data_IF_754692303404
#
_entry.id   IF_754692303404
#
_cell.length_a   1.000
_cell.length_b   1.000
_cell.length_c   1.000
_cell.angle_alpha   90.00
_cell.angle_beta   90.00
_cell.angle_gamma   90.00
#
_symmetry.space_group_name_H-M   'P 1'
#
loop_
_entity.id
_entity.type
_entity.pdbx_description
1 polymer ?
#
# COMPACT_ATOMS: atom_id res chain seq x y z
N UNK A 1 24.07 6.39 11.01
CA UNK A 1 22.74 6.28 9.78
C UNK A 1 22.31 7.49 9.08
N UNK A 2 22.24 7.71 8.03
CA UNK A 2 21.15 8.73 7.77
C UNK A 2 20.09 8.76 8.16
N UNK A 3 20.17 9.41 9.12
CA UNK A 3 18.42 9.86 9.41
C UNK A 3 17.80 10.50 7.89
N UNK A 4 18.22 10.89 7.12
CA UNK A 4 17.72 12.21 6.69
C UNK A 4 16.66 11.28 5.24
N UNK A 5 16.80 10.32 5.38
CA UNK A 5 15.97 9.43 4.23
C UNK A 5 14.49 8.86 4.09
N UNK A 6 13.95 8.34 5.31
CA UNK A 6 12.91 8.39 5.34
C UNK A 6 12.33 9.47 6.24
N UNK A 7 12.62 10.61 6.48
CA UNK A 7 11.50 11.59 7.75
C UNK A 7 11.40 12.62 7.10
N UNK A 8 11.41 12.58 5.48
CA UNK A 8 10.86 13.70 5.02
C UNK A 8 9.19 13.81 4.22
N UNK A 9 8.60 12.81 3.85
CA UNK A 9 7.00 12.26 3.29
C UNK A 9 6.20 12.31 4.34
N UNK A 10 6.21 13.33 5.01
CA UNK A 10 4.53 13.24 5.86
C UNK A 10 3.85 13.64 4.76
N UNK A 11 3.00 12.23 3.76
CA UNK A 11 1.59 12.88 3.65
C UNK A 11 1.07 13.12 4.64
N UNK A 12 0.93 14.44 4.74
CA UNK A 12 -0.69 15.14 5.50
C UNK A 12 -1.89 14.14 4.71
N UNK A 13 -2.73 14.58 5.47
CA UNK A 13 -3.92 13.61 5.41
C UNK A 13 -4.32 14.16 4.35
N UNK A 14 -4.42 15.99 3.96
CA UNK A 14 -4.51 16.33 2.75
C UNK A 14 -3.94 15.83 1.68
N UNK A 15 -2.76 15.36 1.18
CA UNK A 15 -2.26 14.89 0.08
C UNK A 15 -2.75 13.80 0.01
N UNK A 16 -3.05 13.03 0.66
CA UNK A 16 -4.04 11.31 0.46
C UNK A 16 -4.92 11.47 -0.27
N UNK A 17 -6.12 12.78 0.17
CA UNK A 17 -7.48 13.29 -0.63
C UNK A 17 -7.37 13.83 -1.31
N UNK A 18 -5.93 14.29 -1.68
CA UNK A 18 -5.78 15.00 -3.34
C UNK A 18 -5.32 14.30 -3.88
N UNK A 19 -4.67 13.36 -4.15
CA UNK A 19 -3.88 12.29 -5.05
C UNK A 19 -5.22 11.32 -4.94
N UNK A 20 -5.85 10.77 -3.94
CA UNK A 20 -7.07 10.00 -4.23
C UNK A 20 -8.49 10.25 -4.55
N UNK A 21 -8.93 11.49 -4.49
CA UNK A 21 -10.29 12.04 -4.24
C UNK A 21 -10.56 11.47 -3.09
N UNK A 22 -10.09 11.63 -1.97
CA UNK A 22 -10.69 10.96 -1.00
C UNK A 22 -12.35 11.88 -0.27
N UNK A 23 -12.96 11.21 -0.60
CA UNK A 23 -14.39 11.94 0.15
C UNK A 23 -14.27 11.05 1.71
N UNK A 24 -14.88 12.18 2.20
CA UNK A 24 -15.86 12.14 3.97
C UNK A 24 -16.21 10.91 4.22
N UNK A 25 -16.15 10.24 5.28
CA UNK A 25 -16.93 9.09 5.78
C UNK A 25 -18.43 8.66 5.21
N UNK A 26 -18.88 10.35 5.27
CA UNK A 26 -20.32 10.07 4.70
C UNK A 26 -21.04 10.71 3.54
N UNK A 27 -19.87 10.23 2.92
CA UNK A 27 -20.14 10.53 1.73
C UNK A 27 -20.71 8.89 0.88
N UNK A 28 -21.91 8.52 0.89
CA UNK A 28 -22.36 7.21 0.19
C UNK A 28 -21.74 7.17 -0.81
N UNK A 29 -20.96 5.99 -1.30
CA UNK A 29 -20.52 5.26 -2.18
C UNK A 29 -21.48 4.99 -3.35
N UNK A 30 -21.41 6.02 -4.72
CA UNK A 30 -22.43 6.17 -5.70
C UNK A 30 -22.00 4.86 -6.21
N UNK A 31 -22.45 4.34 -7.52
CA UNK A 31 -22.50 3.30 -8.13
C UNK A 31 -21.28 3.63 -8.77
N UNK A 32 -21.07 4.75 -9.53
CA UNK A 32 -20.15 5.52 -10.07
C UNK A 32 -18.73 5.01 -9.72
N UNK A 33 -18.41 5.17 -8.53
CA UNK A 33 -17.36 5.00 -8.04
C UNK A 33 -16.44 3.64 -8.19
N UNK A 34 -17.15 2.69 -8.33
CA UNK A 34 -17.24 1.26 -8.46
C UNK A 34 -17.20 1.10 -9.63
N UNK A 35 -17.15 1.73 -11.30
CA UNK A 35 -16.91 1.59 -12.59
C UNK A 35 -15.13 2.32 -12.54
N UNK A 36 -14.95 3.46 -11.47
CA UNK A 36 -13.05 3.69 -11.75
C UNK A 36 -12.37 2.55 -11.61
N UNK A 37 -11.31 2.78 -12.22
CA UNK A 37 -10.09 1.74 -11.40
C UNK A 37 -9.73 1.92 -10.45
N UNK A 38 -9.86 1.12 -9.46
CA UNK A 38 -9.75 1.26 -8.13
C UNK A 38 -8.71 0.16 -7.25
N UNK A 39 -8.22 0.11 -6.23
CA UNK A 39 -7.82 -0.33 -5.29
C UNK A 39 -8.07 -0.77 -4.34
N UNK A 40 -8.67 -2.08 -3.80
CA UNK A 40 -8.66 -2.72 -2.76
C UNK A 40 -8.43 -3.44 -1.72
N UNK A 41 -8.63 -3.28 -0.27
CA UNK A 41 -8.02 -4.46 0.42
C UNK A 41 -9.15 -4.48 1.61
N UNK A 42 -9.01 -5.79 1.80
CA UNK A 42 -10.20 -6.39 3.49
C UNK A 42 -9.36 -5.54 4.36
N UNK A 43 -10.22 -5.39 5.17
CA UNK A 43 -10.21 -4.32 6.54
C UNK A 43 -9.41 -5.46 7.70
N UNK A 44 -9.66 -6.63 7.63
CA UNK A 44 -9.11 -7.70 8.51
C UNK A 44 -8.89 -8.54 7.84
N UNK A 45 -7.45 -9.63 8.22
CA UNK A 45 -7.23 -10.42 7.87
C UNK A 45 -5.61 -11.32 8.22
N UNK A 46 -5.29 -12.54 7.71
CA UNK A 46 -3.91 -12.81 8.27
C UNK A 46 -2.81 -12.05 7.30
N UNK A 47 -3.35 -11.77 6.23
CA UNK A 47 -2.57 -10.75 5.83
C UNK A 47 -2.96 -10.13 4.86
N UNK A 48 -2.85 -9.03 4.83
CA UNK A 48 -3.52 -7.72 4.04
C UNK A 48 -3.23 -7.59 3.15
N UNK A 49 -3.58 -7.92 1.90
CA UNK A 49 -3.29 -8.13 0.44
C UNK A 49 -4.22 -7.08 -0.49
N UNK A 50 -3.40 -5.72 -0.81
CA UNK A 50 -4.17 -4.83 -1.96
C UNK A 50 -4.20 -5.24 -3.02
N UNK A 51 -5.46 -5.37 -3.96
CA UNK A 51 -5.83 -5.62 -5.03
C UNK A 51 -6.01 -4.28 -5.81
N UNK A 52 -5.09 -4.51 -7.50
CA UNK A 52 -5.50 -3.65 -8.51
C UNK A 52 -6.92 -4.51 -8.94
N UNK A 53 -7.89 -3.88 -9.41
CA UNK A 53 -9.29 -3.85 -9.62
C UNK A 53 -9.63 -3.31 -11.33
N UNK A 54 -9.99 -3.51 -12.67
CA UNK A 54 -10.06 -3.18 -13.68
C UNK A 54 -11.70 -3.74 -14.19
N UNK A 55 -12.21 -4.76 -12.86
CA UNK A 55 -13.45 -5.54 -13.58
C UNK A 55 -14.60 -4.88 -12.85
N UNK A 56 -14.17 -3.60 -12.29
CA UNK A 56 -15.55 -3.03 -11.89
C UNK A 56 -16.69 -3.33 -10.74
N UNK A 57 -15.88 -4.35 -10.17
CA UNK A 57 -16.64 -5.47 -9.15
C UNK A 57 -16.87 -4.27 -8.19
N UNK A 58 -18.20 -4.82 -7.47
CA UNK A 58 -18.56 -4.44 -6.46
C UNK A 58 -18.37 -5.02 -4.87
N UNK A 59 -17.58 -4.03 -4.14
CA UNK A 59 -17.64 -5.17 -3.13
C UNK A 59 -18.55 -4.65 -1.29
N UNK A 60 -18.21 -5.48 -0.28
CA UNK A 60 -19.04 -5.53 0.66
C UNK A 60 -18.44 -4.07 1.46
N UNK A 61 -19.04 -4.28 2.83
CA UNK A 61 -18.58 -3.56 3.70
C UNK A 61 -17.21 -3.87 4.59
N UNK A 62 -16.86 -5.01 4.09
CA UNK A 62 -15.46 -5.61 4.81
C UNK A 62 -14.35 -5.63 4.19
N UNK A 63 -14.31 -4.81 3.20
CA UNK A 63 -13.65 -3.96 1.53
C UNK A 63 -13.64 -2.55 1.68
N UNK A 64 -12.19 -2.01 1.72
CA UNK A 64 -11.92 -0.75 1.54
C UNK A 64 -11.58 -0.44 0.06
N UNK A 65 -12.20 0.74 -0.38
CA UNK A 65 -11.53 0.66 -1.69
C UNK A 65 -11.33 2.40 -2.08
N UNK A 66 -9.85 2.30 -3.04
CA UNK A 66 -9.64 3.82 -3.42
C UNK A 66 -9.51 4.11 -4.59
N UNK A 67 -10.02 5.19 -5.02
CA UNK A 67 -10.58 5.53 -6.44
C UNK A 67 -9.16 6.51 -6.95
N UNK A 68 -8.40 6.72 -7.71
CA UNK A 68 -7.55 7.44 -8.45
C UNK A 68 -7.10 7.50 -9.90
N UNK A 69 -6.24 7.66 -10.19
CA UNK A 69 -5.10 7.41 -11.41
C UNK A 69 -4.72 6.17 -11.62
N UNK A 70 -4.85 5.35 -12.53
CA UNK A 70 -4.39 3.93 -12.82
C UNK A 70 -2.69 4.04 -12.34
N UNK A 71 -1.86 4.92 -13.03
CA UNK A 71 -0.46 4.69 -12.38
C UNK A 71 0.11 4.93 -11.13
N UNK A 72 -0.82 5.57 -10.07
CA UNK A 72 -0.84 5.83 -9.05
C UNK A 72 -0.97 4.75 -7.76
N UNK A 73 -2.36 3.97 -8.46
CA UNK A 73 -2.82 3.47 -7.52
C UNK A 73 -2.47 2.25 -7.97
N UNK A 74 -1.69 1.32 -9.44
CA UNK A 74 -0.34 0.88 -9.54
C UNK A 74 0.33 1.00 -8.06
N UNK A 75 1.28 1.77 -8.49
CA UNK A 75 2.48 2.12 -7.41
C UNK A 75 1.74 1.81 -6.13
N UNK A 76 1.10 2.57 -6.05
CA UNK A 76 0.15 2.08 -4.44
C UNK A 76 -0.25 0.50 -4.23
N UNK A 77 -0.69 -0.02 -5.20
CA UNK A 77 -0.70 -1.81 -4.83
C UNK A 77 0.48 -2.48 -4.74
N UNK A 78 1.37 -1.82 -5.22
CA UNK A 78 2.99 -2.53 -5.24
C UNK A 78 3.69 -2.12 -4.01
N UNK A 79 3.30 -0.85 -3.74
CA UNK A 79 4.53 -0.83 -2.34
C UNK A 79 3.50 -1.50 -0.90
N UNK A 80 1.78 -1.26 -1.46
CA UNK A 80 1.26 -1.76 -0.05
C UNK A 80 1.35 -3.20 0.22
N UNK A 81 1.93 -4.03 -0.72
CA UNK A 81 2.12 -5.58 -0.89
C UNK A 81 3.63 -5.63 -0.73
N UNK A 82 4.27 -4.52 -0.58
CA UNK A 82 5.73 -5.52 -0.52
C UNK A 82 6.55 -5.51 0.98
N UNK A 83 7.45 -6.29 0.98
CA UNK A 83 7.72 -6.49 2.01
C UNK A 83 8.93 -5.06 3.01
N UNK A 84 8.78 -3.81 2.08
CA UNK A 84 9.15 -2.91 2.78
C UNK A 84 7.80 -2.25 3.48
N UNK A 85 6.98 -2.31 3.08
CA UNK A 85 5.42 -2.04 3.92
C UNK A 85 5.26 -2.82 5.04
N UNK A 86 5.12 -4.20 4.67
CA UNK A 86 5.02 -4.48 5.92
C UNK A 86 5.78 -4.88 6.80
N UNK A 87 7.26 -4.60 6.79
CA UNK A 87 7.97 -4.35 7.95
C UNK A 87 8.00 -3.28 8.44
N UNK A 88 7.67 -1.88 7.43
CA UNK A 88 7.30 -0.38 8.28
C UNK A 88 5.85 -1.05 9.03
N UNK A 89 4.89 -1.16 8.36
CA UNK A 89 3.34 -1.44 9.28
C UNK A 89 3.48 -2.32 10.77
N UNK A 90 4.68 -3.01 10.63
CA UNK A 90 4.72 -3.91 11.61
C UNK A 90 5.64 -3.16 13.31
N UNK A 91 6.11 -2.31 12.57
CA UNK A 91 7.15 -1.30 13.52
C UNK A 91 6.38 -0.16 13.77
N UNK A 92 5.35 0.62 13.07
CA UNK A 92 4.80 2.04 13.28
C UNK A 92 3.27 1.47 13.97
N UNK A 93 2.49 0.33 13.85
CA UNK A 93 1.21 0.36 14.18
C UNK A 93 1.06 -0.62 14.69
N UNK A 94 -0.01 -0.36 15.61
CA UNK A 94 -0.95 -1.94 16.30
C UNK A 94 -1.78 -2.56 15.71
N UNK A 95 -1.51 -2.40 14.64
CA UNK A 95 -2.59 -3.22 13.44
C UNK A 95 -2.80 -4.12 13.95
N UNK A 96 -2.19 -4.80 14.78
CA UNK A 96 -2.25 -6.59 15.16
C UNK A 96 -3.39 -6.71 15.92
N UNK A 97 -4.51 -7.71 15.69
CA UNK A 97 -5.58 -8.06 16.37
C UNK A 97 -5.15 -9.35 17.36
N UNK A 98 -5.49 -9.57 18.12
CA UNK A 98 -5.80 -10.48 18.87
C UNK A 98 -6.09 -11.91 17.93
N UNK A 99 -5.08 -12.46 18.24
CA UNK A 99 -4.79 -14.17 17.13
C UNK A 99 -3.82 -14.05 15.74
N UNK A 100 -2.86 -12.92 15.91
CA UNK A 100 -2.43 -12.86 14.82
C UNK A 100 -2.53 -12.20 13.71
N UNK A 101 -3.78 -11.51 13.51
CA UNK A 101 -4.29 -11.09 12.19
C UNK A 101 -3.83 -9.17 12.46
N UNK A 102 -4.56 -8.79 11.31
CA UNK A 102 -4.32 -7.20 11.05
C UNK A 102 -5.14 -6.97 10.71
N UNK A 103 -5.83 -5.88 11.56
CA UNK A 103 -6.76 -4.54 11.38
C UNK A 103 -6.13 -3.27 10.48
N UNK A 104 -6.86 -2.84 8.74
CA UNK A 104 -6.21 -2.35 8.67
C UNK A 104 -7.01 -1.24 7.54
N UNK A 105 -7.44 -0.26 8.68
CA UNK A 105 -8.58 0.84 8.17
C UNK A 105 -7.72 1.83 7.32
N UNK A 106 -8.65 2.84 7.18
CA UNK A 106 -8.55 3.76 6.27
C UNK A 106 -7.65 4.99 7.22
N UNK A 107 -8.12 5.10 8.56
CA UNK A 107 -7.62 5.77 9.21
C UNK A 107 -5.58 5.88 9.93
N UNK A 108 -5.53 4.61 9.94
CA UNK A 108 -4.06 3.50 9.91
C UNK A 108 -3.71 4.41 8.62
N UNK A 109 -4.04 4.06 7.18
CA UNK A 109 -3.22 4.51 6.04
C UNK A 109 -2.95 6.09 6.04
N UNK A 110 -3.71 6.65 6.83
CA UNK A 110 -4.04 7.83 6.12
C UNK A 110 -2.87 8.64 6.89
N UNK A 111 -2.15 7.82 8.34
CA UNK A 111 -1.65 8.23 9.03
C UNK A 111 -0.19 7.91 8.00
N UNK A 112 -0.02 6.95 7.69
CA UNK A 112 1.25 6.02 6.91
C UNK A 112 1.85 7.12 6.10
N UNK A 113 3.16 7.03 6.12
CA UNK A 113 3.94 7.64 5.14
C UNK A 113 4.64 6.69 3.85
N UNK A 114 4.09 7.15 3.19
CA UNK A 114 3.94 6.35 1.65
C UNK A 114 4.83 7.73 0.78
N UNK A 115 6.11 7.10 -0.26
CA UNK A 115 6.37 7.93 -1.13
C UNK A 115 5.81 7.48 -2.53
N UNK A 116 5.22 8.59 -2.66
CA UNK A 116 4.44 7.84 -4.50
C UNK A 116 5.92 8.28 -5.52
N UNK A 117 6.76 7.30 -6.11
CA UNK A 117 7.65 7.88 -7.07
C UNK A 117 6.50 7.43 -8.55
N UNK A 118 6.77 8.69 -8.88
CA UNK A 118 5.78 8.59 -10.20
C UNK A 118 6.76 8.16 -11.65
N UNK A 119 8.05 7.27 -11.37
CA UNK A 119 8.54 6.56 -12.05
C UNK A 119 7.24 5.28 -13.16
N UNK A 120 7.74 5.33 -13.87
CA UNK A 120 6.77 4.27 -14.82
C UNK A 120 7.23 2.77 -14.38
N UNK A 121 8.25 2.43 -13.85
CA UNK A 121 9.60 1.12 -13.77
C UNK A 121 8.75 0.90 -12.84
N UNK A 122 8.02 1.03 -11.69
CA UNK A 122 7.41 0.44 -10.34
C UNK A 122 5.53 -0.06 -11.43
N UNK A 123 5.29 1.02 -11.36
CA UNK A 123 3.84 0.66 -12.12
C UNK A 123 4.02 -0.56 -13.14
N UNK A 124 4.93 -0.21 -14.25
CA UNK A 124 5.06 -1.59 -15.25
C UNK A 124 5.76 -2.75 -14.02
N UNK A 125 6.42 -3.09 -13.68
CA UNK A 125 6.46 -4.00 -12.95
C UNK A 125 4.99 -4.54 -12.49
N UNK A 126 4.33 -3.81 -11.50
CA UNK A 126 3.08 -4.22 -10.27
C UNK A 126 2.16 -4.58 -11.51
N UNK A 127 1.74 -4.28 -12.84
CA UNK A 127 1.27 -4.44 -13.93
C UNK A 127 1.53 -5.74 -14.62
N UNK A 128 3.06 -6.61 -14.86
CA UNK A 128 3.15 -7.66 -15.21
C UNK A 128 2.96 -8.78 -13.95
N UNK A 129 3.19 -7.87 -13.20
CA UNK A 129 2.88 -8.73 -11.34
C UNK A 129 0.97 -9.55 -11.63
N UNK A 130 0.44 -8.32 -12.14
CA UNK A 130 -0.97 -8.77 -11.95
C UNK A 130 -1.45 -9.70 -13.77
N UNK A 131 -0.44 -9.62 -14.34
CA UNK A 131 -0.94 -10.23 -15.38
C UNK A 131 0.09 -11.53 -15.27
N UNK A 132 0.80 -12.13 -14.37
CA UNK A 132 1.05 -13.11 -13.92
C UNK A 132 2.76 -13.62 -14.76
N UNK A 133 3.25 -12.54 -15.14
CA UNK A 133 4.89 -12.08 -15.80
C UNK A 133 5.76 -11.25 -14.59
N UNK A 134 5.37 -11.42 -13.62
CA UNK A 134 6.51 -10.81 -12.73
C UNK A 134 6.06 -11.56 -11.41
N UNK A 135 7.45 -11.62 -10.47
CA UNK A 135 6.78 -12.38 -9.31
C UNK A 135 6.78 -10.66 -7.84
N UNK A 136 6.93 -11.19 -6.93
CA UNK A 136 6.19 -10.83 -5.53
C UNK A 136 7.98 -10.19 -5.59
N UNK A 137 9.10 -10.92 -5.86
CA UNK A 137 10.63 -10.27 -5.91
C UNK A 137 11.08 -9.05 -6.07
N UNK A 138 10.05 -9.41 -8.18
CA UNK A 138 10.43 -8.15 -8.65
C UNK A 138 9.66 -7.08 -8.24
N UNK A 139 8.66 -7.23 -7.58
CA UNK A 139 7.68 -5.91 -6.94
C UNK A 139 8.26 -5.42 -5.73
N UNK A 140 8.84 -6.50 -4.76
CA UNK A 140 9.77 -5.99 -3.97
C UNK A 140 11.16 -5.18 -4.46
N UNK A 141 11.91 -5.48 -5.16
CA UNK A 141 12.90 -5.08 -6.02
C UNK A 141 12.64 -3.46 -6.25
N UNK A 142 11.83 -3.78 -7.06
CA UNK A 142 11.45 -2.59 -7.34
C UNK A 142 10.99 -0.87 -6.41
N UNK A 143 10.22 -1.97 -5.81
CA UNK A 143 9.75 -0.62 -4.05
C UNK A 143 11.05 -0.58 -3.88
N UNK A 144 12.17 -1.50 -3.06
CA UNK A 144 13.23 -1.18 -2.26
C UNK A 144 13.82 -0.12 -3.83
N UNK A 145 14.32 -0.34 -4.56
CA UNK A 145 14.75 0.70 -5.75
C UNK A 145 14.55 2.25 -6.06
N UNK A 146 12.93 2.23 -5.95
CA UNK A 146 12.29 3.45 -5.59
C UNK A 146 11.95 4.38 -4.55
N UNK A 147 12.38 3.98 -3.20
CA UNK A 147 12.82 4.10 -2.11
C UNK A 147 14.20 4.56 -2.06
N UNK A 148 14.91 3.94 -3.02
CA UNK A 148 16.85 4.13 -2.51
C UNK A 148 17.19 3.17 -1.25
N UNK A 149 16.43 2.01 -1.50
CA UNK A 149 16.84 1.34 -0.18
C UNK A 149 18.46 0.57 -0.79
N UNK A 150 19.32 0.75 0.43
CA UNK A 150 20.54 -0.36 -0.13
C UNK A 150 20.17 -1.71 -0.22
N UNK A 151 21.51 -2.47 -0.23
CA UNK A 151 21.21 -3.62 -0.12
C UNK A 151 21.64 -3.97 1.43
N UNK A 152 22.58 -3.95 2.21
CA UNK A 152 22.41 -3.35 4.04
C UNK A 152 20.97 -3.21 3.95
N UNK A 153 20.26 -2.55 3.89
CA UNK A 153 18.88 -2.43 4.51
C UNK A 153 18.32 -2.71 4.47
N UNK A 154 17.93 -3.36 3.01
CA UNK A 154 17.02 -4.47 2.41
C UNK A 154 17.32 -5.72 3.21
N UNK A 155 18.32 -6.33 3.40
CA UNK A 155 18.72 -7.66 4.63
C UNK A 155 18.47 -7.30 5.86
N UNK A 156 18.47 -5.88 6.18
CA UNK A 156 18.04 -5.68 7.50
C UNK A 156 16.50 -5.88 7.15
N UNK A 157 15.82 -5.74 6.83
CA UNK A 157 14.28 -5.29 6.33
C UNK A 157 13.52 -7.05 6.44
N UNK A 158 14.53 -7.88 5.25
CA UNK A 158 14.13 -8.94 5.31
C UNK A 158 14.45 -9.40 6.68
N UNK A 159 15.21 -9.50 7.19
CA UNK A 159 15.44 -10.30 8.30
C UNK A 159 14.78 -10.16 9.96
N UNK A 160 14.56 -8.53 9.74
CA UNK A 160 14.02 -8.12 10.88
C UNK A 160 12.57 -8.69 11.34
N UNK A 161 12.21 -10.14 11.70
CA UNK A 161 10.94 -10.19 12.11
C UNK A 161 10.79 -9.54 13.58
N UNK A 162 9.64 -8.92 13.55
CA UNK A 162 8.89 -8.15 15.41
C UNK A 162 9.67 -9.29 16.30
N UNK A 163 10.01 -9.22 17.52
CA UNK A 163 10.36 -9.59 18.08
C UNK A 163 8.84 -10.05 19.22
N UNK A 164 8.36 -10.66 19.33
CA UNK A 164 6.99 -10.61 19.93
C UNK A 164 7.32 -10.53 21.40
N UNK A 165 7.08 -9.24 22.08
CA UNK A 165 6.94 -8.58 23.14
C UNK A 165 5.76 -9.58 24.50
#
# INVERSE_FOLDING_TARGET
MPESTIANVKLRPTAFQQIFGWKNKSDILLTEDFSKPKAMWKIIGCNINFSFDYSHCLCNNAVNIINGHEELLLQFVGIMNSKLFDWYLKLTTEAEVQGGGIQLYVTTLEKTLVKLDFSEELSNVVRNRIRCQASDNDVDNAVFKAYGIDSTEQSFILTHKKVNR
#
